data_IF_094594648751
#
_entry.id   IF_094594648751
#
_cell.length_a   1.000
_cell.length_b   1.000
_cell.length_c   1.000
_cell.angle_alpha   90.00
_cell.angle_beta   90.00
_cell.angle_gamma   90.00
#
_symmetry.space_group_name_H-M   'P 1'
#
loop_
_entity.id
_entity.type
_entity.pdbx_description
1 polymer ?
#
# COMPACT_ATOMS: atom_id res chain seq x y z
N UNK A 1 8.64 15.50 -4.75
CA UNK A 1 8.63 13.87 -4.29
C UNK A 1 9.11 14.25 -2.77
N UNK A 2 7.96 14.01 -1.97
CA UNK A 2 8.28 14.48 -0.38
C UNK A 2 9.06 13.56 0.72
N UNK A 3 9.83 12.20 -0.19
CA UNK A 3 10.85 11.15 0.92
C UNK A 3 11.98 11.78 0.77
N UNK A 4 12.39 12.22 2.03
CA UNK A 4 13.80 13.44 2.19
C UNK A 4 14.67 11.71 2.87
N UNK A 5 15.35 11.58 2.08
CA UNK A 5 16.14 10.45 2.43
C UNK A 5 17.21 10.70 3.06
N UNK A 6 18.22 11.97 3.12
CA UNK A 6 19.52 12.71 3.74
C UNK A 6 20.08 12.03 4.41
N UNK A 7 19.62 11.49 5.16
CA UNK A 7 19.88 10.69 6.73
C UNK A 7 19.41 9.19 7.06
N UNK A 8 19.25 8.46 5.88
CA UNK A 8 19.33 6.85 5.94
C UNK A 8 20.46 6.25 5.96
N UNK A 9 21.41 5.91 7.35
CA UNK A 9 21.95 4.88 6.91
C UNK A 9 22.41 3.18 6.36
N UNK A 10 20.94 3.30 6.27
CA UNK A 10 20.20 2.11 5.40
C UNK A 10 20.29 2.21 3.82
N UNK A 11 20.71 3.56 3.44
CA UNK A 11 21.08 4.06 1.84
C UNK A 11 22.67 4.53 1.75
N UNK A 12 23.50 4.08 3.00
CA UNK A 12 25.01 4.72 2.98
C UNK A 12 25.49 3.59 1.71
N UNK A 13 26.47 4.24 1.08
CA UNK A 13 27.05 3.14 -0.15
C UNK A 13 25.93 3.17 -1.34
N UNK A 14 24.68 3.45 -1.15
CA UNK A 14 24.58 3.62 -2.87
C UNK A 14 24.97 5.03 -3.47
N UNK A 15 24.74 4.89 -4.71
CA UNK A 15 25.48 5.64 -5.67
C UNK A 15 24.41 6.82 -5.45
N UNK A 16 24.37 8.21 -6.17
CA UNK A 16 23.35 8.65 -7.25
C UNK A 16 22.26 8.08 -7.72
N UNK A 17 23.05 7.54 -8.65
CA UNK A 17 21.62 6.62 -9.34
C UNK A 17 21.23 5.61 -9.00
N UNK A 18 21.40 5.01 -7.77
CA UNK A 18 21.11 3.60 -7.06
C UNK A 18 19.71 4.38 -6.15
N UNK A 19 20.24 5.55 -5.92
CA UNK A 19 19.30 6.44 -4.60
C UNK A 19 18.25 6.73 -5.44
N UNK A 20 17.91 7.13 -6.78
CA UNK A 20 16.87 7.62 -7.34
C UNK A 20 16.02 6.60 -8.18
N UNK A 21 16.46 5.22 -8.25
CA UNK A 21 15.75 4.60 -8.54
C UNK A 21 14.78 3.25 -7.27
N UNK A 22 15.59 3.25 -6.25
CA UNK A 22 14.84 2.90 -4.93
C UNK A 22 14.07 4.08 -4.65
N UNK A 23 14.50 5.33 -4.80
CA UNK A 23 12.88 6.29 -4.33
C UNK A 23 12.19 6.14 -5.46
N UNK A 24 11.77 6.22 -6.85
CA UNK A 24 10.90 5.65 -7.64
C UNK A 24 10.17 4.42 -7.47
N UNK A 25 10.71 2.73 -7.11
CA UNK A 25 9.97 2.26 -6.57
C UNK A 25 9.22 2.63 -5.37
N UNK A 26 9.81 3.39 -4.48
CA UNK A 26 9.22 3.37 -3.00
C UNK A 26 8.23 4.12 -3.20
N UNK A 27 8.25 5.19 -4.27
CA UNK A 27 7.17 5.72 -5.01
C UNK A 27 5.85 5.15 -5.41
N UNK A 28 6.35 4.36 -6.80
CA UNK A 28 5.46 3.16 -7.08
C UNK A 28 5.09 2.22 -5.97
N UNK A 29 5.32 2.10 -5.19
CA UNK A 29 4.80 1.12 -3.98
C UNK A 29 3.42 2.01 -3.32
N UNK A 30 4.18 3.21 -3.23
CA UNK A 30 3.19 4.23 -1.89
C UNK A 30 1.50 4.67 -3.10
N UNK A 31 2.23 4.83 -4.16
CA UNK A 31 0.81 4.84 -5.25
C UNK A 31 -0.18 3.80 -5.35
N UNK A 32 0.68 2.47 -5.26
CA UNK A 32 -0.18 1.68 -5.17
C UNK A 32 -0.96 0.78 -4.19
N UNK A 33 -0.31 1.34 -3.42
CA UNK A 33 -0.55 1.55 -1.74
C UNK A 33 -2.15 2.03 -1.33
N UNK A 34 -2.25 2.96 -1.78
CA UNK A 34 -2.89 3.91 -1.86
C UNK A 34 -4.64 3.60 -1.87
N UNK A 35 -4.44 2.59 -3.00
CA UNK A 35 -5.93 2.03 -3.38
C UNK A 35 -6.61 1.14 -2.21
N UNK A 36 -5.57 0.93 -1.28
CA UNK A 36 -6.22 0.09 -0.13
C UNK A 36 -7.22 0.99 0.87
N UNK A 37 -6.40 2.21 0.11
CA UNK A 37 -7.52 3.18 1.35
C UNK A 37 -8.78 3.51 0.59
N UNK A 38 -9.15 3.38 -0.16
CA UNK A 38 -10.03 3.95 -1.16
C UNK A 38 -11.76 3.38 -0.76
N UNK A 39 -11.95 2.06 -0.30
CA UNK A 39 -13.04 1.92 0.57
C UNK A 39 -13.19 2.73 2.37
N UNK A 40 -12.18 2.64 2.85
CA UNK A 40 -12.31 3.76 4.25
C UNK A 40 -12.83 5.23 3.66
N UNK A 41 -12.00 5.78 2.34
CA UNK A 41 -12.63 7.10 1.83
C UNK A 41 -13.85 7.07 1.65
N UNK A 42 -14.15 6.37 0.53
CA UNK A 42 -15.23 5.89 0.52
C UNK A 42 -16.61 5.91 1.54
N UNK A 43 -16.46 4.98 3.00
CA UNK A 43 -17.27 4.90 4.10
C UNK A 43 -17.13 6.57 4.15
N UNK A 44 -16.23 7.19 4.63
CA UNK A 44 -16.05 8.85 5.05
C UNK A 44 -17.19 9.82 4.24
N UNK A 45 -16.56 9.77 3.01
CA UNK A 45 -17.83 10.00 2.45
C UNK A 45 -19.37 9.46 2.58
N UNK A 46 -19.46 8.42 2.48
CA UNK A 46 -21.02 7.77 3.20
C UNK A 46 -21.33 8.42 4.58
N UNK A 47 -20.65 8.38 5.10
CA UNK A 47 -21.09 8.86 7.09
C UNK A 47 -21.38 10.44 6.79
N UNK A 48 -20.65 10.93 6.07
CA UNK A 48 -20.61 12.33 6.06
C UNK A 48 -22.23 12.52 5.51
N UNK A 49 -22.21 12.05 3.79
CA UNK A 49 -23.59 12.38 3.36
C UNK A 49 -24.54 11.95 4.42
N UNK A 50 -24.23 10.94 4.66
CA UNK A 50 -25.74 10.29 6.00
C UNK A 50 -25.77 11.26 7.02
N UNK A 51 -25.06 11.92 7.60
CA UNK A 51 -24.95 13.08 9.01
C UNK A 51 -25.67 13.67 8.57
N UNK A 52 -25.12 14.24 7.21
CA UNK A 52 -25.83 15.80 6.52
C UNK A 52 -27.32 16.00 5.56
N UNK A 53 -27.07 14.72 5.27
CA UNK A 53 -28.85 14.94 4.37
C UNK A 53 -29.67 13.38 4.76
N UNK A 54 -29.27 12.30 5.47
CA UNK A 54 -30.03 11.42 6.02
C UNK A 54 -30.38 10.28 4.82
N UNK A 55 -29.18 10.17 3.70
CA UNK A 55 -29.64 9.79 2.39
C UNK A 55 -29.63 8.53 2.99
N UNK A 56 -29.96 7.54 3.93
CA UNK A 56 -30.46 6.39 4.36
C UNK A 56 -31.41 6.41 5.26
N UNK A 57 -32.78 6.22 5.36
CA UNK A 57 -33.87 6.35 6.51
C UNK A 57 -33.65 5.32 7.30
N UNK A 58 -33.58 3.64 6.63
CA UNK A 58 -33.43 3.01 7.80
C UNK A 58 -32.56 2.41 7.81
N UNK A 59 -32.20 2.17 9.60
CA UNK A 59 -31.02 1.91 10.10
C UNK A 59 -30.33 0.23 9.62
N UNK A 60 -31.49 -0.61 9.20
CA UNK A 60 -30.80 -1.70 8.51
C UNK A 60 -30.30 -1.51 6.72
N UNK A 61 -30.64 -0.67 6.23
CA UNK A 61 -30.31 -0.46 5.06
C UNK A 61 -28.76 0.22 5.39
N UNK A 62 -28.41 1.24 6.63
CA UNK A 62 -27.52 1.93 6.92
C UNK A 62 -26.36 0.69 6.93
N UNK A 63 -26.60 -0.30 8.04
CA UNK A 63 -25.72 -1.47 8.13
C UNK A 63 -25.21 -2.42 6.98
N UNK A 64 -26.72 -2.70 5.94
CA UNK A 64 -25.91 -2.96 4.52
C UNK A 64 -25.12 -2.43 3.87
N UNK A 65 -25.51 -0.94 3.50
CA UNK A 65 -24.25 -0.43 2.70
C UNK A 65 -22.70 -0.31 3.64
N UNK A 66 -23.03 -0.29 4.88
CA UNK A 66 -21.58 -0.28 5.63
C UNK A 66 -20.85 -1.99 5.36
N UNK A 67 -21.80 -2.60 5.63
CA UNK A 67 -21.58 -3.93 4.88
C UNK A 67 -20.81 -4.56 3.60
N UNK A 68 -21.36 -4.05 3.07
CA UNK A 68 -21.20 -3.98 1.41
C UNK A 68 -19.65 -3.04 1.43
N UNK A 69 -19.83 -2.02 2.27
CA UNK A 69 -18.49 -1.40 1.78
C UNK A 69 -17.15 -1.85 2.38
N UNK A 70 -17.51 -2.69 3.57
CA UNK A 70 -16.47 -3.76 4.42
C UNK A 70 -15.84 -4.81 3.64
N UNK A 71 -16.75 -5.50 3.19
CA UNK A 71 -16.94 -6.65 2.11
C UNK A 71 -15.71 -5.83 0.95
N UNK A 72 -15.98 -4.87 0.53
CA UNK A 72 -15.36 -4.28 -0.72
C UNK A 72 -13.63 -4.51 -0.26
N UNK A 73 -13.90 -3.69 0.98
CA UNK A 73 -12.40 -3.55 1.52
C UNK A 73 -11.75 -4.38 1.73
N UNK A 74 -12.13 -5.92 2.59
CA UNK A 74 -11.50 -7.06 2.67
C UNK A 74 -11.43 -7.56 1.62
N UNK A 75 -11.60 -7.68 0.42
CA UNK A 75 -11.49 -7.98 -0.99
C UNK A 75 -10.72 -7.30 -1.76
N UNK A 76 -10.68 -5.99 -1.69
CA UNK A 76 -9.37 -5.06 -2.07
C UNK A 76 -7.62 -5.28 -1.32
N UNK A 77 -8.30 -5.67 -0.07
CA UNK A 77 -6.90 -6.00 0.53
C UNK A 77 -6.39 -7.40 0.29
N UNK A 78 -7.53 -8.12 0.12
CA UNK A 78 -7.01 -9.87 0.01
C UNK A 78 -6.43 -10.00 -1.61
N UNK A 79 -6.93 -8.97 -2.79
CA UNK A 79 -6.19 -8.84 -3.67
C UNK A 79 -4.93 -8.35 -3.96
N UNK A 80 -4.76 -7.20 -3.18
CA UNK A 80 -3.38 -6.42 -2.89
C UNK A 80 -2.71 -7.28 -3.06
N UNK A 81 -2.93 -8.04 -1.33
CA UNK A 81 -1.88 -8.66 -0.97
C UNK A 81 -1.72 -10.50 -1.32
N UNK A 82 -2.56 -10.71 -2.54
CA UNK A 82 -2.00 -11.75 -3.24
C UNK A 82 -1.35 -11.34 -4.68
N UNK A 83 -1.82 -10.14 -4.97
CA UNK A 83 -0.80 -9.46 -6.26
C UNK A 83 0.57 -9.21 -5.69
N UNK A 84 0.49 -8.60 -4.59
CA UNK A 84 2.16 -7.91 -4.25
C UNK A 84 2.91 -8.79 -3.39
N UNK A 85 2.28 -9.39 -2.42
CA UNK A 85 3.08 -10.21 -1.84
C UNK A 85 3.79 -11.64 -2.47
N UNK A 86 3.48 -12.20 -3.45
CA UNK A 86 4.29 -12.98 -3.66
C UNK A 86 5.50 -12.62 -4.93
N UNK A 87 5.54 -11.61 -5.87
CA UNK A 87 6.82 -10.68 -6.38
C UNK A 87 7.18 -9.91 -5.82
N UNK A 88 7.54 -9.26 -3.58
CA UNK A 88 7.47 -8.78 -3.07
C UNK A 88 9.04 -10.03 -2.46
N UNK A 89 8.29 -11.12 -2.28
CA UNK A 89 8.69 -11.83 -1.38
C UNK A 89 10.26 -12.48 -2.75
N UNK A 90 9.94 -12.92 -3.64
CA UNK A 90 10.84 -13.16 -4.60
C UNK A 90 11.58 -11.81 -4.34
N UNK A 91 11.35 -10.88 -4.99
CA UNK A 91 12.66 -9.77 -4.99
C UNK A 91 13.59 -9.40 -3.79
N UNK A 92 12.83 -10.11 -2.37
CA UNK A 92 14.06 -9.82 -0.84
C UNK A 92 14.37 -11.34 -1.33
N UNK A 93 14.19 -12.39 -1.45
CA UNK A 93 14.34 -13.56 -1.68
C UNK A 93 15.80 -13.42 -2.91
N UNK A 94 15.76 -12.98 -3.87
CA UNK A 94 16.88 -12.78 -4.92
C UNK A 94 17.92 -11.19 -4.19
N UNK A 95 17.03 -10.35 -3.37
CA UNK A 95 18.16 -9.59 -2.91
C UNK A 95 19.39 -10.19 -1.71
N UNK A 96 18.30 -11.09 -1.05
CA UNK A 96 19.08 -11.89 -0.09
C UNK A 96 20.20 -12.41 -0.64
N UNK A 97 19.95 -13.54 -1.43
CA UNK A 97 20.80 -14.61 -2.06
C UNK A 97 21.91 -13.98 -2.74
N UNK A 98 21.40 -12.63 -3.46
CA UNK A 98 22.56 -11.42 -4.20
C UNK A 98 23.54 -11.47 -3.24
N UNK A 99 22.74 -10.58 -1.89
CA UNK A 99 23.96 -10.14 -0.91
C UNK A 99 24.62 -11.15 0.16
N UNK A 100 23.60 -12.51 -0.17
CA UNK A 100 25.09 -13.92 0.31
C UNK A 100 25.88 -13.91 -0.27
N UNK A 101 25.83 -13.89 -1.59
CA UNK A 101 27.09 -14.49 -2.93
C UNK A 101 28.05 -13.38 -2.24
N UNK A 102 27.47 -12.11 -2.78
CA UNK A 102 28.11 -10.54 -2.22
C UNK A 102 29.52 -11.03 -0.87
N UNK A 103 28.98 -11.15 -0.17
CA UNK A 103 29.06 -11.19 1.25
C UNK A 103 30.06 -12.77 1.38
N UNK A 104 30.28 -14.11 0.97
CA UNK A 104 30.72 -15.21 0.81
C UNK A 104 31.26 -15.27 -0.17
N UNK A 105 32.00 -14.29 -1.36
CA UNK A 105 32.54 -14.44 -2.24
C UNK A 105 32.53 -15.34 -3.15
N UNK A 106 31.01 -16.17 -3.39
CA UNK A 106 30.54 -17.28 -4.31
C UNK A 106 29.87 -16.34 -5.43
#
# INVERSE_FOLDING_TARGET
MPFSFRRRPELAGLDLRSRREVRRIAWHFAQRHWTLHAPAFAWIVFVLLHTRYHVVPERRDYLLVTLVIFVVAVVNIRFHIARYLKPARAIFDLLGSAAACFVTGR
#
